data_IF_494575822969
#
_entry.id   IF_494575822969
#
_cell.length_a   1.000
_cell.length_b   1.000
_cell.length_c   1.000
_cell.angle_alpha   90.00
_cell.angle_beta   90.00
_cell.angle_gamma   90.00
#
_symmetry.space_group_name_H-M   'P 1'
#
loop_
_entity.id
_entity.type
_entity.pdbx_description
1 polymer ?
#
# COMPACT_ATOMS: atom_id res chain seq x y z
N UNK A 1 -4.41 -13.07 -4.50
CA UNK A 1 -3.03 -13.60 -5.15
C UNK A 1 -2.58 -12.41 -6.03
N UNK A 2 -1.39 -12.06 -5.67
CA UNK A 2 -0.44 -11.31 -6.89
C UNK A 2 0.67 -12.01 -7.00
N UNK A 3 1.75 -11.82 -8.16
CA UNK A 3 2.81 -12.36 -8.56
C UNK A 3 3.26 -11.80 -9.48
N UNK A 4 4.07 -11.56 -9.34
CA UNK A 4 5.53 -10.69 -10.20
C UNK A 4 6.60 -11.82 -10.34
N UNK A 5 6.68 -11.76 -11.51
CA UNK A 5 7.55 -12.83 -12.32
C UNK A 5 8.40 -12.19 -13.11
N UNK A 6 9.57 -12.46 -12.70
CA UNK A 6 11.31 -11.75 -13.28
C UNK A 6 10.86 -10.55 -13.94
N UNK A 7 10.56 -9.21 -13.12
CA UNK A 7 10.53 -7.62 -13.76
C UNK A 7 12.16 -7.22 -13.86
N UNK A 8 11.81 -6.55 -15.15
CA UNK A 8 13.69 -6.24 -15.15
C UNK A 8 12.93 -4.18 -16.10
N UNK A 9 13.08 -3.58 -15.29
CA UNK A 9 12.65 -1.83 -15.69
C UNK A 9 13.59 -1.04 -16.41
N UNK A 10 14.04 -0.45 -17.77
CA UNK A 10 14.75 0.09 -18.09
C UNK A 10 14.06 1.65 -18.07
N UNK A 11 14.91 2.64 -18.07
CA UNK A 11 14.11 4.43 -18.14
C UNK A 11 15.70 4.86 -19.20
N UNK A 12 15.34 5.36 -20.36
CA UNK A 12 16.43 6.15 -21.11
C UNK A 12 17.62 5.22 -21.31
N UNK A 13 17.83 3.65 -21.40
CA UNK A 13 18.69 2.99 -21.24
C UNK A 13 19.47 2.40 -19.85
N UNK A 14 19.22 3.09 -18.65
CA UNK A 14 19.40 3.03 -17.64
C UNK A 14 18.50 1.71 -16.89
N UNK A 15 18.92 0.56 -16.54
CA UNK A 15 18.40 -0.41 -15.70
C UNK A 15 18.07 0.34 -14.05
N UNK A 16 16.49 -0.18 -14.02
CA UNK A 16 16.58 0.74 -12.84
C UNK A 16 15.94 -0.59 -11.93
N UNK A 17 15.29 -1.56 -12.10
CA UNK A 17 14.62 -2.82 -11.37
C UNK A 17 15.26 -4.35 -12.59
N UNK A 18 15.78 -5.18 -11.65
CA UNK A 18 16.35 -6.05 -12.33
C UNK A 18 16.10 -7.43 -11.72
N UNK A 19 15.34 -8.10 -12.57
CA UNK A 19 14.84 -9.37 -12.08
C UNK A 19 14.37 -9.66 -10.59
N UNK A 20 13.21 -8.73 -10.38
CA UNK A 20 12.48 -8.73 -9.55
C UNK A 20 11.21 -9.70 -9.55
N UNK A 21 11.08 -10.44 -8.50
CA UNK A 21 10.29 -11.84 -8.33
C UNK A 21 9.80 -11.56 -6.76
N UNK A 22 8.35 -11.89 -6.88
CA UNK A 22 7.79 -10.99 -5.26
C UNK A 22 6.15 -12.07 -6.03
N UNK A 23 5.59 -12.26 -4.19
CA UNK A 23 3.88 -12.94 -4.92
C UNK A 23 3.58 -12.65 -3.05
N UNK A 24 1.93 -12.36 -3.46
CA UNK A 24 1.29 -12.10 -1.82
C UNK A 24 0.48 -12.96 -2.37
N UNK A 25 -0.02 -13.56 -0.72
CA UNK A 25 -1.16 -14.23 -0.75
C UNK A 25 -2.64 -13.72 -0.30
N UNK A 26 -3.35 -14.25 -0.97
CA UNK A 26 -5.04 -13.82 -0.57
C UNK A 26 -4.96 -13.35 0.87
N UNK A 27 -5.11 -11.97 1.56
CA UNK A 27 -5.45 -11.93 2.41
C UNK A 27 -4.36 -11.23 3.59
N UNK A 28 -3.22 -11.47 2.73
CA UNK A 28 -1.95 -11.24 3.33
C UNK A 28 -1.28 -9.74 3.09
N UNK A 29 -0.98 -8.89 4.32
CA UNK A 29 -0.28 -7.57 4.38
C UNK A 29 1.50 -7.96 4.10
N UNK A 30 2.05 -7.52 3.45
CA UNK A 30 3.29 -7.56 3.14
C UNK A 30 4.02 -6.20 2.63
N UNK A 31 4.80 -5.76 3.03
CA UNK A 31 5.61 -4.77 3.02
C UNK A 31 6.95 -5.00 1.78
N UNK A 32 7.11 -4.13 1.26
CA UNK A 32 8.32 -3.56 0.20
C UNK A 32 9.25 -2.64 1.81
N UNK A 33 10.23 -3.11 1.81
CA UNK A 33 11.24 -1.86 2.53
C UNK A 33 12.68 -1.79 1.55
N UNK A 34 12.79 -0.46 1.55
CA UNK A 34 14.08 -0.28 0.72
C UNK A 34 14.50 1.48 0.84
N UNK A 35 15.66 1.31 0.90
CA UNK A 35 16.71 2.26 0.90
C UNK A 35 15.36 3.39 -0.58
N UNK A 36 15.97 4.61 -0.20
CA UNK A 36 15.10 5.74 -1.10
C UNK A 36 16.25 5.55 -2.34
N UNK A 37 15.08 5.44 -3.39
CA UNK A 37 15.71 5.59 -4.93
C UNK A 37 15.94 3.98 -5.39
N UNK A 38 15.67 3.36 -4.65
CA UNK A 38 15.84 1.80 -5.24
C UNK A 38 15.12 1.20 -5.63
N UNK A 39 14.01 1.89 -6.57
CA UNK A 39 13.25 1.56 -7.78
C UNK A 39 11.72 1.08 -6.87
N UNK A 40 11.11 1.63 -5.73
CA UNK A 40 10.33 1.20 -4.86
C UNK A 40 8.95 1.27 -5.80
N UNK A 41 8.69 2.72 -5.82
CA UNK A 41 8.07 3.75 -7.05
C UNK A 41 7.89 2.82 -8.18
N UNK A 42 8.45 2.26 -8.89
CA UNK A 42 8.89 2.00 -10.54
C UNK A 42 8.15 0.70 -10.79
N UNK A 43 8.35 -0.39 -9.56
CA UNK A 43 7.70 -1.69 -9.21
C UNK A 43 6.49 -1.50 -9.50
N UNK A 44 5.71 -0.63 -8.21
CA UNK A 44 4.35 -0.03 -7.84
C UNK A 44 3.60 0.11 -9.52
N UNK A 45 4.30 1.03 -9.69
CA UNK A 45 3.72 1.45 -11.32
C UNK A 45 3.71 0.33 -12.49
N UNK A 46 4.74 -0.72 -12.17
CA UNK A 46 5.03 -1.80 -13.13
C UNK A 46 3.83 -2.67 -12.75
N UNK A 47 3.62 -2.85 -11.46
CA UNK A 47 2.73 -3.87 -10.86
C UNK A 47 1.41 -3.67 -10.84
N UNK A 48 1.10 -2.34 -10.66
CA UNK A 48 0.13 -1.95 -11.03
C UNK A 48 -0.39 -1.36 -13.33
N UNK A 49 -0.10 -1.73 -13.74
CA UNK A 49 0.36 -1.96 -14.64
C UNK A 49 -0.20 -0.67 -15.63
N UNK A 50 0.47 0.83 -14.94
CA UNK A 50 0.92 1.72 -15.11
C UNK A 50 1.94 1.81 -16.23
N UNK A 51 2.78 1.14 -15.89
CA UNK A 51 4.08 1.08 -16.67
C UNK A 51 4.68 -0.30 -17.32
N UNK A 52 4.60 -0.73 -18.50
CA UNK A 52 5.10 -2.04 -18.95
C UNK A 52 6.80 -2.12 -18.57
N UNK A 53 6.80 -3.19 -17.97
CA UNK A 53 7.90 -3.89 -18.07
C UNK A 53 8.68 -4.64 -19.33
N UNK A 54 10.23 -4.22 -19.39
CA UNK A 54 11.21 -4.79 -20.74
C UNK A 54 11.21 -6.19 -20.55
N UNK A 55 10.85 -6.81 -19.31
CA UNK A 55 10.98 -8.10 -19.03
C UNK A 55 10.28 -8.71 -17.46
N UNK A 56 9.75 -9.50 -17.57
CA UNK A 56 8.51 -10.63 -16.72
C UNK A 56 7.13 -10.16 -17.49
N UNK A 57 6.43 -10.85 -15.71
CA UNK A 57 5.27 -10.60 -16.32
C UNK A 57 4.77 -10.59 -14.68
N UNK A 58 3.13 -9.96 -15.12
CA UNK A 58 2.55 -9.22 -13.31
C UNK A 58 1.08 -10.41 -13.74
N UNK A 59 0.56 -11.08 -12.42
CA UNK A 59 -0.47 -11.90 -12.17
C UNK A 59 -1.11 -11.43 -11.32
N UNK A 60 -2.59 -11.24 -11.79
CA UNK A 60 -3.93 -11.40 -10.13
C UNK A 60 -4.83 -11.99 -10.74
N UNK A 61 -4.47 -13.28 -9.53
CA UNK A 61 -5.38 -14.30 -9.65
C UNK A 61 -5.49 -15.65 -10.28
N UNK A 62 -4.18 -15.42 -11.01
CA UNK A 62 -4.19 -16.13 -12.10
C UNK A 62 -4.14 -15.76 -13.48
N UNK A 63 -4.91 -14.01 -13.44
CA UNK A 63 -4.69 -13.38 -15.11
C UNK A 63 -3.56 -12.64 -15.17
N UNK A 64 -2.92 -12.60 -16.25
CA UNK A 64 -2.09 -11.65 -16.44
C UNK A 64 -2.58 -10.53 -16.99
N UNK A 65 -1.77 -9.46 -16.27
CA UNK A 65 -2.46 -8.17 -16.27
C UNK A 65 -1.01 -6.70 -16.39
N UNK A 66 -0.25 -7.64 -17.41
CA UNK A 66 1.51 -6.80 -17.86
C UNK A 66 0.61 -5.71 -18.47
N UNK A 67 0.92 -4.07 -18.19
CA UNK A 67 0.93 -3.51 -18.32
C UNK A 67 -0.47 -2.71 -19.04
N UNK A 68 -1.66 -3.62 -18.01
CA UNK A 68 -2.93 -3.30 -17.91
C UNK A 68 -3.64 -2.67 -16.78
N UNK A 69 -3.65 -1.30 -16.76
CA UNK A 69 -4.50 -0.92 -15.37
C UNK A 69 -5.86 -1.17 -15.39
N UNK A 70 -6.03 -0.89 -13.84
CA UNK A 70 -7.28 -1.08 -13.49
C UNK A 70 -7.83 -2.09 -12.58
N UNK A 71 -6.96 -3.31 -12.40
CA UNK A 71 -6.52 -4.89 -12.16
C UNK A 71 -6.71 -4.70 -10.45
N UNK A 72 -5.26 -3.80 -10.70
CA UNK A 72 -5.30 -3.25 -8.76
C UNK A 72 -5.26 -2.16 -8.40
N UNK A 73 -6.21 -2.01 -7.26
CA UNK A 73 -6.23 -0.50 -6.83
C UNK A 73 -4.85 -0.02 -5.83
N UNK A 74 -4.70 1.59 -6.43
CA UNK A 74 -2.99 2.17 -5.96
C UNK A 74 -3.50 3.11 -5.27
N UNK A 75 -2.99 3.33 -4.01
CA UNK A 75 -2.86 4.71 -3.53
C UNK A 75 -1.60 5.31 -3.38
N UNK A 76 -1.07 6.57 -4.36
CA UNK A 76 0.05 6.78 -3.87
C UNK A 76 -0.04 7.80 -2.82
N UNK A 77 1.84 8.16 -3.15
CA UNK A 77 2.17 8.95 -1.43
C UNK A 77 1.93 10.42 -1.13
N UNK A 78 1.02 10.63 -2.26
CA UNK A 78 0.25 11.84 -2.37
C UNK A 78 -1.74 11.54 -2.25
N UNK A 79 -2.36 12.11 -1.44
CA UNK A 79 -3.85 11.93 -1.63
C UNK A 79 -4.29 11.74 -2.85
N UNK A 80 -3.80 13.09 -3.24
CA UNK A 80 -4.24 13.19 -4.62
C UNK A 80 -5.87 13.40 -4.59
N UNK A 81 -6.68 13.82 -3.23
CA UNK A 81 -8.21 14.04 -3.51
C UNK A 81 -8.33 15.34 -4.21
N UNK A 82 -8.96 15.62 -5.16
CA UNK A 82 -9.87 16.57 -6.05
C UNK A 82 -10.40 17.85 -4.97
N UNK A 83 -9.70 18.60 -5.45
CA UNK A 83 -9.76 19.43 -4.12
C UNK A 83 -11.18 20.84 -4.00
N UNK A 84 -11.70 20.71 -5.95
CA UNK A 84 -13.24 21.09 -5.82
C UNK A 84 -14.01 20.15 -5.79
N UNK A 85 -14.18 18.67 -5.20
CA UNK A 85 -14.90 17.79 -4.71
C UNK A 85 -15.32 17.53 -3.07
N UNK A 86 -16.18 17.36 -3.09
CA UNK A 86 -16.39 17.22 -1.65
C UNK A 86 -16.23 15.68 -1.15
N UNK A 87 -15.86 15.20 0.66
CA UNK A 87 -14.93 14.23 0.49
C UNK A 87 -15.88 13.07 0.01
N UNK A 88 -17.38 13.12 0.29
CA UNK A 88 -18.09 11.89 -0.55
C UNK A 88 -17.97 11.39 -1.61
N UNK A 89 -17.95 12.58 -2.72
CA UNK A 89 -17.39 12.31 -3.93
C UNK A 89 -16.51 12.00 -4.75
N UNK A 90 -15.36 12.24 -3.49
CA UNK A 90 -13.65 11.89 -3.67
C UNK A 90 -13.80 10.72 -3.36
N UNK A 91 -14.04 10.11 -2.15
CA UNK A 91 -14.46 8.68 -1.74
C UNK A 91 -14.89 8.00 -2.86
N UNK A 92 -16.29 8.50 -2.79
CA UNK A 92 -17.41 7.50 -4.62
C UNK A 92 -16.47 7.74 -5.80
N UNK A 93 -15.53 8.24 -5.90
CA UNK A 93 -14.92 8.09 -7.52
C UNK A 93 -14.97 7.09 -8.35
N UNK A 94 -14.07 6.04 -7.22
CA UNK A 94 -13.82 4.90 -8.10
C UNK A 94 -15.22 4.22 -8.82
N UNK A 95 -15.88 4.21 -8.15
CA UNK A 95 -17.52 3.36 -8.21
C UNK A 95 -18.08 4.24 -9.29
N UNK A 96 -18.05 5.29 -9.23
CA UNK A 96 -18.70 6.01 -10.27
C UNK A 96 -17.89 5.75 -11.85
N UNK A 97 -16.66 5.56 -11.92
CA UNK A 97 -15.74 5.34 -13.28
C UNK A 97 -15.90 3.92 -13.40
N UNK A 98 -16.31 3.04 -12.71
CA UNK A 98 -16.53 1.63 -12.72
C UNK A 98 -18.10 1.87 -13.49
N UNK A 99 -19.21 3.08 -13.65
CA UNK A 99 -20.17 3.01 -14.14
C UNK A 99 -21.45 3.23 -13.45
N UNK A 100 -21.33 3.56 -12.10
CA UNK A 100 -22.64 3.17 -10.98
C UNK A 100 -22.73 4.63 -11.04
N UNK A 101 -23.90 5.01 -10.66
CA UNK A 101 -24.62 6.56 -10.69
C UNK A 101 -23.91 7.01 -9.55
N UNK A 102 -23.95 8.39 -9.42
CA UNK A 102 -23.17 9.36 -8.03
C UNK A 102 -24.22 9.09 -7.22
N UNK A 103 -25.58 8.90 -6.94
CA UNK A 103 -26.15 8.71 -5.88
C UNK A 103 -25.73 7.33 -5.47
N UNK A 104 -25.91 6.30 -6.00
CA UNK A 104 -25.59 4.72 -5.90
C UNK A 104 -23.88 4.88 -5.07
N UNK A 105 -22.96 5.38 -5.64
CA UNK A 105 -22.02 5.33 -5.43
C UNK A 105 -21.83 6.12 -3.88
N UNK A 106 -22.66 7.27 -3.76
CA UNK A 106 -22.44 7.96 -2.81
C UNK A 106 -22.88 6.95 -1.67
N UNK A 107 -23.83 6.48 -1.78
CA UNK A 107 -24.85 5.86 -0.41
C UNK A 107 -23.91 4.69 -0.03
N UNK A 108 -23.35 3.82 -1.33
CA UNK A 108 -22.46 2.70 -0.90
C UNK A 108 -21.60 3.29 0.07
N UNK A 109 -20.58 4.31 -0.30
CA UNK A 109 -19.27 4.89 0.20
C UNK A 109 -19.82 5.48 1.28
N UNK A 110 -21.01 6.20 1.92
CA UNK A 110 -21.28 6.75 2.98
C UNK A 110 -21.27 6.09 4.04
N UNK A 111 -21.54 4.76 4.88
CA UNK A 111 -21.57 3.52 5.90
C UNK A 111 -20.29 3.97 6.07
N UNK A 112 -19.08 3.75 5.16
CA UNK A 112 -17.50 3.94 5.61
C UNK A 112 -16.91 4.77 5.96
N UNK A 113 -18.13 6.15 6.00
CA UNK A 113 -17.01 7.27 6.56
C UNK A 113 -16.83 7.12 8.34
N UNK A 114 -17.73 6.51 8.99
CA UNK A 114 -17.55 6.08 10.21
C UNK A 114 -16.78 5.35 10.60
N UNK A 115 -16.16 4.25 10.01
CA UNK A 115 -15.44 3.22 10.05
C UNK A 115 -14.18 3.53 9.92
N UNK A 116 -13.82 4.93 8.48
CA UNK A 116 -12.41 5.38 8.57
C UNK A 116 -12.49 6.73 9.64
N UNK A 117 -12.96 6.65 10.54
CA UNK A 117 -12.76 8.26 11.52
C UNK A 117 -13.02 9.34 10.67
N UNK A 118 -14.01 9.40 9.98
CA UNK A 118 -14.30 10.56 9.14
C UNK A 118 -15.92 11.18 9.12
N UNK A 119 -16.64 10.45 9.83
CA UNK A 119 -17.86 11.23 10.63
C UNK A 119 -18.08 12.42 10.30
N UNK A 120 -19.12 12.94 9.37
CA UNK A 120 -19.19 14.46 9.21
C UNK A 120 -18.71 14.89 9.04
N UNK A 121 -17.71 14.79 8.01
CA UNK A 121 -16.77 14.89 6.96
C UNK A 121 -16.78 15.14 5.35
N UNK A 122 -18.28 14.03 5.09
CA UNK A 122 -18.85 14.32 4.01
C UNK A 122 -18.86 15.12 2.93
N UNK A 123 -19.49 16.30 3.92
CA UNK A 123 -20.13 17.68 2.62
C UNK A 123 -18.87 18.15 2.35
N UNK A 124 -17.82 18.71 3.74
CA UNK A 124 -16.65 19.09 3.24
C UNK A 124 -15.37 18.85 2.59
N UNK A 125 -14.43 19.46 1.96
CA UNK A 125 -13.75 19.89 1.01
C UNK A 125 -12.31 19.64 1.64
N UNK A 126 -11.38 18.90 0.74
CA UNK A 126 -9.96 18.22 1.11
C UNK A 126 -9.21 19.50 2.40
N UNK A 127 -9.29 20.48 1.57
CA UNK A 127 -8.75 21.88 2.27
C UNK A 127 -9.10 21.98 3.63
N UNK A 128 -10.28 21.41 4.10
CA UNK A 128 -11.13 21.38 5.48
C UNK A 128 -10.59 20.73 6.79
N UNK A 129 -9.61 19.70 5.77
CA UNK A 129 -9.19 18.59 6.91
C UNK A 129 -7.79 18.52 6.91
N UNK A 130 -8.07 17.75 8.24
CA UNK A 130 -6.21 17.56 8.83
C UNK A 130 -5.78 16.37 7.82
N UNK A 131 -4.20 16.11 7.53
CA UNK A 131 -3.27 15.33 6.66
C UNK A 131 -3.87 14.42 7.15
N UNK A 132 -3.95 13.89 8.07
CA UNK A 132 -4.55 12.54 8.52
C UNK A 132 -5.68 12.10 7.92
N UNK A 133 -6.52 12.97 8.22
CA UNK A 133 -8.31 12.39 7.92
C UNK A 133 -8.15 12.59 6.38
N UNK A 134 -7.59 13.45 5.51
CA UNK A 134 -6.96 13.00 3.85
C UNK A 134 -6.30 11.99 3.32
N UNK A 135 -5.64 11.48 4.54
CA UNK A 135 -5.23 10.05 4.25
C UNK A 135 -5.81 9.01 4.60
N UNK A 136 -6.60 9.04 5.32
CA UNK A 136 -7.29 7.93 5.83
C UNK A 136 -8.43 7.85 4.52
N UNK A 137 -9.01 9.31 3.80
CA UNK A 137 -10.15 9.40 3.10
C UNK A 137 -9.35 9.17 1.37
N UNK A 138 -8.15 8.81 1.36
CA UNK A 138 -7.63 8.70 0.04
C UNK A 138 -7.34 6.99 0.18
N UNK A 139 -7.08 6.91 1.46
CA UNK A 139 -6.75 5.24 1.32
C UNK A 139 -8.39 4.72 1.46
N UNK A 140 -9.73 5.37 2.05
CA UNK A 140 -10.94 5.03 1.90
C UNK A 140 -11.13 4.54 0.46
N UNK A 141 -11.07 6.01 -0.36
CA UNK A 141 -11.30 6.01 -1.69
C UNK A 141 -10.43 4.57 -2.12
N UNK A 142 -9.42 4.55 -2.36
CA UNK A 142 -8.65 2.74 -2.76
C UNK A 142 -9.17 1.86 -2.59
N UNK A 143 -9.48 1.80 -0.66
CA UNK A 143 -10.17 0.35 -0.98
C UNK A 143 -11.73 0.48 -1.70
N UNK A 144 -12.98 1.55 -1.50
CA UNK A 144 -13.51 1.42 -2.57
C UNK A 144 -13.29 1.24 -4.49
N UNK A 145 -12.08 1.20 -4.16
CA UNK A 145 -12.05 1.34 -5.93
C UNK A 145 -11.02 -0.23 -5.74
N UNK A 146 -10.81 -1.31 -4.71
CA UNK A 146 -10.33 -2.73 -4.65
C UNK A 146 -11.56 -3.48 -4.93
N UNK A 147 -10.41 -4.41 -5.94
CA UNK A 147 -10.89 -5.29 -6.61
C UNK A 147 -9.87 -6.75 -5.97
N UNK A 148 -9.57 -6.78 -4.62
CA UNK A 148 -8.41 -7.69 -4.05
C UNK A 148 -7.35 -7.28 -3.65
N UNK A 149 -6.58 -6.70 -4.77
CA UNK A 149 -5.45 -6.23 -4.66
C UNK A 149 -5.53 -5.08 -4.27
N UNK A 150 -4.39 -4.25 -3.25
CA UNK A 150 -4.31 -2.87 -2.87
C UNK A 150 -2.86 -3.22 -2.96
N UNK A 151 -2.06 -1.60 -3.51
CA UNK A 151 -0.79 -1.58 -3.33
C UNK A 151 -0.87 0.24 -2.43
N UNK A 152 -0.13 0.27 -1.64
CA UNK A 152 -0.20 1.61 -1.04
C UNK A 152 1.27 1.79 -1.07
N UNK A 153 1.83 3.40 -1.41
CA UNK A 153 3.04 3.72 -1.76
C UNK A 153 2.79 5.29 -0.56
N UNK A 154 4.00 4.33 0.90
CA UNK A 154 4.23 5.19 1.72
C UNK A 154 3.01 5.78 2.43
N UNK A 155 1.87 5.28 2.86
CA UNK A 155 0.35 5.53 3.14
C UNK A 155 0.88 6.28 4.44
N UNK A 156 2.30 6.20 5.50
CA UNK A 156 1.73 6.74 6.82
C UNK A 156 2.78 8.23 6.84
N UNK A 157 3.89 8.62 5.96
CA UNK A 157 4.88 8.89 5.85
C UNK A 157 4.60 10.46 5.90
N UNK A 158 3.29 11.21 6.47
CA UNK A 158 2.91 12.56 6.36
C UNK A 158 2.18 12.62 7.64
N UNK A 159 2.21 11.93 8.77
CA UNK A 159 1.66 11.67 10.04
C UNK A 159 2.91 12.00 10.56
N UNK A 160 2.93 12.78 11.96
CA UNK A 160 3.50 13.08 13.33
C UNK A 160 3.35 11.25 14.06
N UNK A 161 4.17 11.14 14.60
CA UNK A 161 4.29 10.50 15.40
C UNK A 161 3.53 9.48 16.57
N UNK A 162 2.47 10.62 16.75
CA UNK A 162 1.20 10.09 17.95
C UNK A 162 0.85 9.42 16.98
N UNK A 163 0.20 10.36 16.01
CA UNK A 163 -0.93 10.06 15.01
C UNK A 163 -0.61 8.91 14.07
N UNK A 164 0.56 8.39 14.02
CA UNK A 164 0.92 7.36 13.41
C UNK A 164 0.66 5.99 14.27
N UNK A 165 0.46 6.02 15.99
CA UNK A 165 0.70 5.25 16.23
C UNK A 165 -1.26 4.96 16.48
N UNK A 166 -2.30 5.83 16.46
CA UNK A 166 -3.40 5.35 16.18
C UNK A 166 -3.83 4.79 15.06
N UNK A 167 -3.59 5.33 13.71
CA UNK A 167 -3.62 4.88 12.73
C UNK A 167 -3.11 3.78 12.33
N UNK A 168 -1.70 3.51 12.59
CA UNK A 168 -1.37 1.78 12.70
C UNK A 168 -2.87 1.16 13.38
N UNK A 169 -2.74 1.51 14.56
CA UNK A 169 -4.08 0.45 15.16
C UNK A 169 -5.26 -0.04 14.48
N UNK A 170 -5.42 1.41 13.78
CA UNK A 170 -6.73 1.42 13.34
C UNK A 170 -6.80 1.00 11.98
N UNK A 171 -5.83 1.03 11.17
CA UNK A 171 -5.24 0.28 9.87
C UNK A 171 -5.65 -1.13 10.00
N UNK A 172 -4.41 -1.83 10.82
CA UNK A 172 -4.30 -3.30 11.07
C UNK A 172 -5.83 -3.62 11.70
N UNK A 173 -6.25 -3.09 12.40
CA UNK A 173 -8.09 -3.55 12.97
C UNK A 173 -8.97 -3.71 11.05
N UNK A 174 -9.05 -2.85 10.17
CA UNK A 174 -9.22 -2.78 9.26
C UNK A 174 -8.98 -4.14 8.38
N UNK A 175 -7.39 -3.96 8.16
CA UNK A 175 -7.33 -4.23 7.17
C UNK A 175 -7.40 -6.02 7.35
N UNK A 176 -7.72 -6.36 8.97
CA UNK A 176 -8.28 -8.49 9.50
C UNK A 176 -9.76 -7.54 9.19
N UNK A 177 -10.33 -6.90 9.07
CA UNK A 177 -11.80 -6.83 8.76
C UNK A 177 -12.39 -7.18 7.55
N UNK A 178 -11.46 -6.93 6.51
CA UNK A 178 -12.08 -6.84 5.08
C UNK A 178 -10.96 -7.79 3.99
N UNK A 179 -10.14 -8.39 5.09
CA UNK A 179 -9.30 -9.77 4.26
C UNK A 179 -8.36 -8.89 3.09
N UNK A 180 -7.73 -8.02 2.48
CA UNK A 180 -7.38 -7.35 1.66
C UNK A 180 -6.36 -7.66 1.70
N UNK A 181 -5.61 -8.82 0.61
CA UNK A 181 -4.36 -8.64 -0.32
C UNK A 181 -3.80 -7.24 -0.40
N UNK A 182 -2.41 -6.76 0.56
CA UNK A 182 -1.94 -5.40 0.74
C UNK A 182 -0.66 -5.41 0.54
N UNK A 183 0.17 -5.19 -0.49
CA UNK A 183 1.41 -4.80 -0.38
C UNK A 183 1.93 -3.20 -0.56
N UNK A 184 2.46 -2.82 0.87
CA UNK A 184 2.61 -1.45 1.06
C UNK A 184 3.81 -1.30 0.88
N UNK A 185 4.82 0.04 0.49
CA UNK A 185 5.76 0.41 0.77
C UNK A 185 6.17 1.07 1.76
N UNK A 186 7.33 1.19 2.87
CA UNK A 186 7.44 1.68 3.63
C UNK A 186 8.97 2.17 4.01
N UNK A 187 10.12 3.22 4.38
CA UNK A 187 11.15 3.14 4.52
C UNK A 187 11.36 3.06 6.14
N UNK A 188 10.52 2.98 7.07
CA UNK A 188 10.29 2.76 7.97
C UNK A 188 10.25 1.17 8.39
N UNK A 189 11.09 1.05 9.78
CA UNK A 189 11.37 -0.41 9.93
C UNK A 189 10.46 -1.04 10.65
N UNK A 190 10.43 -0.17 11.65
CA UNK A 190 9.53 -0.41 12.45
C UNK A 190 8.02 -0.54 12.36
N UNK A 191 7.82 0.41 11.12
CA UNK A 191 6.44 0.19 10.47
C UNK A 191 6.22 -1.46 9.57
N UNK A 192 7.51 -1.76 9.13
CA UNK A 192 7.31 -2.89 8.30
C UNK A 192 7.35 -3.90 9.00
N UNK A 193 8.50 -3.94 10.54
CA UNK A 193 7.91 -5.38 11.28
C UNK A 193 6.52 -5.21 12.14
N UNK A 194 5.90 -3.98 12.39
CA UNK A 194 4.64 -4.16 13.15
C UNK A 194 3.50 -4.26 12.40
N UNK A 195 3.32 -3.87 11.29
CA UNK A 195 2.12 -3.71 10.16
C UNK A 195 2.01 -5.30 9.27
N UNK A 196 3.43 -5.69 8.68
CA UNK A 196 3.18 -6.83 7.58
C UNK A 196 3.68 -8.38 8.11
N UNK A 197 3.14 -9.26 7.37
CA UNK A 197 3.06 -10.81 7.84
C UNK A 197 4.44 -11.42 6.97
N UNK A 198 4.95 -10.81 6.17
CA UNK A 198 5.96 -10.96 5.16
C UNK A 198 6.88 -8.97 4.80
N UNK A 199 7.96 -9.30 4.65
CA UNK A 199 8.42 -7.73 3.86
C UNK A 199 9.49 -8.63 3.33
N UNK A 200 9.65 -7.91 2.29
CA UNK A 200 10.68 -8.16 1.11
C UNK A 200 11.73 -6.87 1.19
N UNK A 201 12.83 -7.26 0.71
CA UNK A 201 14.03 -5.88 0.93
C UNK A 201 14.41 -5.66 -0.72
N UNK A 202 14.39 -4.37 -1.08
CA UNK A 202 14.66 -4.27 -2.26
C UNK A 202 15.44 -3.39 -2.50
N UNK A 203 16.56 -3.46 -2.47
CA UNK A 203 17.87 -2.85 -2.71
C UNK A 203 19.16 -2.89 -3.73
N UNK A 204 20.22 -1.90 -3.79
CA UNK A 204 20.78 -1.55 -4.86
C UNK A 204 20.75 -0.76 -6.38
N UNK A 205 21.44 -0.65 -7.16
CA UNK A 205 21.63 0.15 -8.22
C UNK A 205 21.76 -0.69 -9.47
N UNK A 206 21.23 -1.69 -10.33
CA UNK A 206 19.78 -1.52 -10.37
C UNK A 206 19.26 -2.64 -8.87
N UNK A 207 17.53 -1.68 -8.77
CA UNK A 207 17.26 -2.75 -7.46
C UNK A 207 16.54 -3.60 -7.55
N UNK A 208 16.93 -4.83 -7.13
CA UNK A 208 16.64 -5.94 -7.02
C UNK A 208 16.16 -6.95 -5.41
N UNK A 209 15.51 -7.82 -5.12
CA UNK A 209 15.02 -8.29 -3.78
C UNK A 209 15.89 -9.26 -3.40
N UNK A 210 16.70 -8.78 -2.13
CA UNK A 210 17.95 -9.15 -1.23
C UNK A 210 17.71 -10.40 -0.25
N UNK A 211 16.37 -10.12 0.41
CA UNK A 211 16.10 -10.74 1.39
C UNK A 211 14.15 -10.50 1.26
N UNK A 212 13.77 -12.07 1.57
CA UNK A 212 12.46 -12.18 2.18
C UNK A 212 12.27 -12.56 3.59
N UNK A 213 11.08 -11.75 4.31
CA UNK A 213 11.36 -12.37 6.11
C UNK A 213 9.87 -12.15 6.12
N UNK A 214 9.61 -13.51 6.87
CA UNK A 214 8.55 -14.04 7.49
C UNK A 214 8.42 -13.06 9.05
N UNK A 215 7.58 -12.57 9.11
CA UNK A 215 7.41 -11.98 10.57
C UNK A 215 6.58 -12.53 11.76
N UNK A 216 6.98 -13.43 12.64
CA UNK A 216 6.11 -13.68 13.31
C UNK A 216 6.59 -13.16 14.62
N UNK A 217 5.13 -12.93 15.72
CA UNK A 217 3.61 -13.59 15.62
C UNK A 217 2.85 -13.07 14.59
N UNK A 218 1.93 -13.92 14.32
CA UNK A 218 1.29 -13.70 12.88
C UNK A 218 0.57 -12.55 13.84
N UNK A 219 -0.20 -11.44 12.79
CA UNK A 219 -1.13 -10.56 13.27
C UNK A 219 -2.51 -11.12 13.86
N UNK A 220 -3.73 -10.35 14.39
CA UNK A 220 -3.02 -9.62 14.96
C UNK A 220 -1.89 -9.36 16.20
N UNK A 221 -0.73 -8.40 16.42
CA UNK A 221 0.13 -8.43 17.11
C UNK A 221 0.20 -7.50 18.40
N UNK A 222 0.91 -8.00 19.91
CA UNK A 222 0.51 -7.30 21.17
C UNK A 222 0.77 -6.04 20.57
N UNK A 223 0.21 -4.72 21.65
CA UNK A 223 0.79 -3.77 21.73
C UNK A 223 2.10 -3.52 22.22
N UNK A 224 2.49 -4.41 23.22
CA UNK A 224 4.15 -4.34 23.47
C UNK A 224 5.25 -5.27 22.51
N UNK A 225 4.61 -5.63 21.06
CA UNK A 225 5.13 -6.42 20.24
C UNK A 225 6.67 -5.54 20.06
N UNK A 226 6.89 -4.58 19.91
CA UNK A 226 7.35 -3.59 19.38
C UNK A 226 8.57 -2.87 20.40
N UNK A 227 8.36 -3.46 21.72
CA UNK A 227 9.33 -3.69 22.75
C UNK A 227 9.38 -5.08 23.22
N UNK A 228 9.61 -6.46 22.75
CA UNK A 228 10.02 -7.26 22.76
C UNK A 228 11.24 -8.09 21.97
N UNK A 229 12.17 -8.49 22.55
CA UNK A 229 13.36 -8.93 22.10
C UNK A 229 13.08 -9.47 20.45
N UNK A 230 12.13 -10.34 19.95
CA UNK A 230 11.78 -10.59 18.74
C UNK A 230 11.71 -9.38 17.68
N UNK A 231 11.15 -8.37 18.32
CA UNK A 231 10.97 -7.27 17.29
C UNK A 231 12.15 -6.30 16.93
N UNK A 232 13.42 -6.34 18.20
CA UNK A 232 14.83 -6.46 18.05
C UNK A 232 16.14 -6.66 17.40
N UNK A 233 15.44 -8.28 17.00
CA UNK A 233 15.88 -9.26 16.32
C UNK A 233 15.58 -9.34 15.09
N UNK A 234 14.87 -9.33 14.96
CA UNK A 234 14.24 -8.08 13.62
C UNK A 234 14.54 -7.24 13.16
N UNK A 235 14.63 -5.79 13.99
CA UNK A 235 15.30 -4.93 13.37
C UNK A 235 16.70 -4.84 13.02
N UNK A 236 17.39 -5.37 13.98
CA UNK A 236 18.85 -6.02 13.50
C UNK A 236 19.11 -6.49 12.34
N UNK A 237 17.93 -7.33 11.84
CA UNK A 237 18.64 -8.43 10.56
C UNK A 237 18.17 -7.68 9.55
N UNK A 238 16.93 -6.70 9.68
CA UNK A 238 16.87 -5.87 8.46
C UNK A 238 17.63 -4.65 8.38
N UNK A 239 18.43 -3.99 9.61
CA UNK A 239 19.61 -3.47 9.56
C UNK A 239 21.18 -3.89 8.79
N UNK A 240 21.04 -5.05 9.04
CA UNK A 240 22.51 -5.85 8.63
C UNK A 240 22.20 -5.84 7.08
N UNK A 241 21.11 -6.72 6.28
CA UNK A 241 20.91 -6.29 5.07
C UNK A 241 20.75 -5.23 4.23
N UNK A 242 20.34 -4.09 4.85
CA UNK A 242 20.16 -2.65 4.42
C UNK A 242 21.36 -1.99 3.82
N UNK A 243 22.28 -2.23 4.81
CA UNK A 243 24.35 -1.83 5.26
C UNK A 243 25.27 -2.66 4.12
N UNK A 244 24.58 -3.72 3.20
CA UNK A 244 25.60 -4.55 2.44
C UNK A 244 25.16 -3.61 1.17
#
# INVERSE_FOLDING_TARGET
MLCADHISKWYDGRCILKDVSLHLETGELVCLLGVSGAGKTTLFHTLSGLETPEEGQVFVSGQEITGKPGSISYMLQKDLLLPHKRMLDNVALPLVLRGESKQAAREKAQPYFAQFGLDGTEAQYPAQLSGGMRQRAALLRTFLGSRGVVLLDEPFSALDALTKREIHRWYMGMMDSLRLTTLFITHDIDEAILLSDRIYILSGRPGAIIAELTISPFRPRSLDFGLSAEFLAYKKQILALLNQ
#
